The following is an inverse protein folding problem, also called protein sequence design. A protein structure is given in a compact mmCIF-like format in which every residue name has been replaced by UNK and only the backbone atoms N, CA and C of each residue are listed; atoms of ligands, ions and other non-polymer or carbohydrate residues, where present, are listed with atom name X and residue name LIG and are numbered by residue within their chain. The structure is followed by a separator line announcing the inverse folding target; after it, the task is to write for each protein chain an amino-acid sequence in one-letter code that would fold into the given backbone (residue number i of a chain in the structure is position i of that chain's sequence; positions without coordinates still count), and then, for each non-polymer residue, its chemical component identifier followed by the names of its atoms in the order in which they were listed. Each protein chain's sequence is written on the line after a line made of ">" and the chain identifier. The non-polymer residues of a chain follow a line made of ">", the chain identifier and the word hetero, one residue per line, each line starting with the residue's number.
data_IF_682181621103
#
_entry.id   IF_682181621103
#
_cell.length_a   1.000
_cell.length_b   1.000
_cell.length_c   1.000
_cell.angle_alpha   90.00
_cell.angle_beta   90.00
_cell.angle_gamma   90.00
#
_symmetry.space_group_name_H-M   'P 1'
#
loop_
_entity.id
_entity.type
_entity.pdbx_description
1 polymer ?
#
# COMPACT_ATOMS: atom_id res chain seq x y z
N UNK A 1 -22.76 21.25 -18.52
CA UNK A 1 -21.74 21.91 -19.72
C UNK A 1 -20.31 21.45 -18.24
N UNK A 2 -19.37 21.84 -18.62
CA UNK A 2 -18.48 21.27 -16.95
C UNK A 2 -18.84 22.37 -16.04
N UNK A 3 -18.78 21.88 -15.18
CA UNK A 3 -19.40 22.87 -13.72
C UNK A 3 -21.14 22.36 -13.35
N UNK A 4 -21.46 21.88 -14.50
CA UNK A 4 -23.06 21.63 -14.00
C UNK A 4 -22.86 20.45 -13.24
N UNK A 5 -23.96 20.11 -11.62
CA UNK A 5 -24.17 19.56 -10.42
C UNK A 5 -24.86 18.14 -11.07
N UNK A 6 -24.64 17.24 -11.13
CA UNK A 6 -25.04 15.91 -11.61
C UNK A 6 -25.01 14.99 -9.75
N UNK A 7 -26.38 14.60 -9.66
CA UNK A 7 -26.24 13.37 -8.74
C UNK A 7 -26.32 12.29 -9.42
N UNK A 8 -25.78 10.95 -8.49
CA UNK A 8 -25.35 9.67 -8.94
C UNK A 8 -25.98 8.83 -7.72
N UNK A 9 -27.11 8.17 -8.23
CA UNK A 9 -27.25 7.15 -6.89
C UNK A 9 -26.55 5.87 -7.91
N UNK A 10 -25.51 5.31 -6.22
CA UNK A 10 -24.30 4.69 -6.91
C UNK A 10 -25.24 2.94 -6.20
N UNK A 11 -26.32 2.73 -6.06
CA UNK A 11 -27.08 1.58 -5.88
C UNK A 11 -28.00 1.18 -6.86
N UNK A 12 -28.69 2.11 -7.55
CA UNK A 12 -29.62 2.00 -8.86
C UNK A 12 -28.60 2.11 -10.34
N UNK A 13 -27.63 2.99 -10.18
CA UNK A 13 -26.99 3.07 -11.42
C UNK A 13 -27.33 4.40 -11.96
N UNK A 14 -28.70 5.22 -11.21
CA UNK A 14 -29.44 6.18 -11.91
C UNK A 14 -28.66 7.60 -11.81
N UNK A 15 -28.80 8.17 -12.96
CA UNK A 15 -27.95 9.47 -12.62
C UNK A 15 -29.56 10.66 -13.05
N UNK A 16 -28.75 11.65 -12.38
CA UNK A 16 -30.08 12.86 -11.62
C UNK A 16 -29.07 14.15 -12.27
N UNK A 17 -29.89 15.26 -12.79
CA UNK A 17 -29.61 16.36 -13.18
C UNK A 17 -29.89 17.50 -12.18
N UNK A 18 -28.95 18.06 -11.65
CA UNK A 18 -28.92 19.21 -10.53
C UNK A 18 -28.77 18.13 -9.36
N UNK A 19 -28.76 19.03 -8.22
CA UNK A 19 -27.98 18.43 -6.53
C UNK A 19 -29.66 17.70 -6.16
N UNK A 20 -29.21 16.46 -5.73
CA UNK A 20 -30.51 15.84 -4.92
C UNK A 20 -30.30 15.33 -3.35
N UNK A 21 -30.87 16.34 -2.65
CA UNK A 21 -31.01 16.04 -0.65
C UNK A 21 -30.77 15.22 -0.21
N UNK A 22 -28.80 14.84 0.19
CA UNK A 22 -28.78 14.19 0.95
C UNK A 22 -28.68 13.90 2.57
N UNK A 23 -29.64 12.64 2.98
CA UNK A 23 -29.48 12.19 4.38
C UNK A 23 -28.37 11.44 4.81
N UNK A 24 -27.91 12.03 5.95
CA UNK A 24 -26.99 11.32 6.97
C UNK A 24 -27.09 9.96 7.53
N UNK A 25 -26.71 9.37 7.22
CA UNK A 25 -27.29 8.20 7.53
C UNK A 25 -27.01 7.88 9.37
N UNK A 26 -28.44 8.01 10.26
CA UNK A 26 -28.44 8.29 11.76
C UNK A 26 -28.20 6.78 12.19
N UNK A 27 -27.33 6.95 13.32
CA UNK A 27 -27.22 5.59 13.99
C UNK A 27 -28.39 5.98 15.24
N UNK A 28 -29.23 5.10 14.74
CA UNK A 28 -30.19 5.10 15.76
C UNK A 28 -29.66 3.83 17.31
N UNK A 29 -30.37 4.26 18.03
CA UNK A 29 -30.26 3.67 19.48
C UNK A 29 -30.53 1.72 19.04
N UNK A 30 -31.32 1.86 18.16
CA UNK A 30 -32.30 0.57 17.94
C UNK A 30 -30.79 -0.28 17.24
N UNK A 31 -30.08 0.46 15.98
CA UNK A 31 -28.75 -0.15 15.32
C UNK A 31 -27.79 -0.51 15.86
N UNK A 32 -27.59 0.38 17.23
CA UNK A 32 -26.32 0.10 17.66
C UNK A 32 -26.48 -0.74 18.58
N UNK A 33 -27.41 -1.22 18.95
CA UNK A 33 -28.27 -1.86 19.73
C UNK A 33 -27.99 -3.75 18.86
N UNK A 34 -28.35 -3.29 17.75
CA UNK A 34 -28.41 -4.94 16.93
C UNK A 34 -27.16 -4.64 16.34
N UNK A 35 -25.99 -4.02 16.42
CA UNK A 35 -24.76 -4.33 15.43
C UNK A 35 -23.83 -5.19 17.28
N UNK A 36 -24.36 -4.35 18.46
CA UNK A 36 -23.79 -5.49 19.60
C UNK A 36 -24.23 -6.56 19.78
N UNK A 37 -25.19 -6.75 19.35
CA UNK A 37 -25.59 -7.88 19.69
C UNK A 37 -25.18 -8.80 18.27
N UNK A 38 -24.79 -8.30 16.94
CA UNK A 38 -24.19 -9.12 15.56
C UNK A 38 -22.70 -9.40 16.30
N UNK A 39 -22.12 -8.61 16.77
CA UNK A 39 -20.64 -8.96 17.58
C UNK A 39 -20.48 -9.78 18.56
N UNK A 40 -21.22 -9.94 19.40
CA UNK A 40 -21.74 -10.80 20.56
C UNK A 40 -21.62 -12.10 20.15
N UNK A 41 -22.44 -12.30 18.81
CA UNK A 41 -22.70 -13.99 18.09
C UNK A 41 -21.70 -13.99 16.65
N UNK A 42 -21.14 -13.15 16.21
CA UNK A 42 -20.16 -13.42 15.41
C UNK A 42 -19.11 -14.55 15.80
N UNK A 43 -19.30 -15.32 14.51
CA UNK A 43 -17.94 -15.74 14.30
C UNK A 43 -16.58 -15.37 13.98
N UNK A 44 -16.87 -14.45 13.01
CA UNK A 44 -15.34 -13.49 12.36
C UNK A 44 -15.41 -12.78 12.88
N UNK A 45 -14.44 -12.01 13.11
CA UNK A 45 -13.46 -10.86 13.24
C UNK A 45 -13.77 -9.91 11.20
N UNK A 46 -14.33 -8.53 12.08
CA UNK A 46 -14.28 -7.83 10.70
C UNK A 46 -13.18 -6.99 10.53
N UNK A 47 -12.23 -7.04 9.98
CA UNK A 47 -11.45 -5.83 9.56
C UNK A 47 -11.80 -5.22 8.49
N UNK A 48 -11.15 -3.86 8.04
CA UNK A 48 -11.84 -2.94 7.39
C UNK A 48 -10.50 -2.55 6.04
N UNK A 49 -10.85 -2.27 5.15
CA UNK A 49 -9.77 -2.01 3.75
C UNK A 49 -9.23 -0.35 4.32
N UNK A 50 -8.51 -0.02 4.31
CA UNK A 50 -8.05 1.38 4.97
C UNK A 50 -7.17 2.18 4.84
N UNK A 51 -6.64 2.97 3.94
CA UNK A 51 -5.29 3.61 3.73
C UNK A 51 -5.54 5.41 4.19
N UNK A 52 -6.44 6.06 4.56
CA UNK A 52 -6.80 7.47 4.99
C UNK A 52 -6.93 7.26 6.12
N UNK A 53 -6.58 8.42 6.99
CA UNK A 53 -7.27 8.95 8.43
C UNK A 53 -8.51 8.80 8.78
N UNK A 54 -9.18 9.16 7.61
CA UNK A 54 -10.73 9.91 7.66
C UNK A 54 -11.09 7.80 7.32
N UNK A 55 -10.83 7.05 6.69
CA UNK A 55 -11.67 5.67 6.85
C UNK A 55 -11.08 4.99 7.63
N UNK A 56 -9.88 5.13 8.32
CA UNK A 56 -9.43 4.32 9.60
C UNK A 56 -10.54 4.67 10.61
N UNK A 57 -10.82 6.10 11.05
CA UNK A 57 -11.56 6.58 11.92
C UNK A 57 -12.64 6.55 11.55
N UNK A 58 -13.14 6.25 10.37
CA UNK A 58 -14.53 5.99 9.84
C UNK A 58 -15.08 4.21 10.68
N UNK A 59 -13.90 3.46 9.87
CA UNK A 59 -13.72 2.48 10.21
C UNK A 59 -13.94 1.75 11.73
N UNK A 60 -13.49 2.69 12.49
CA UNK A 60 -13.16 2.42 14.05
C UNK A 60 -14.33 2.83 14.54
N UNK A 61 -14.79 3.82 14.57
CA UNK A 61 -16.03 3.90 14.83
C UNK A 61 -17.60 3.28 14.48
N UNK A 62 -17.01 2.41 13.35
CA UNK A 62 -17.88 1.09 12.85
C UNK A 62 -17.58 0.12 13.63
N UNK A 63 -17.08 -0.13 14.35
CA UNK A 63 -16.29 -1.32 15.26
C UNK A 63 -15.18 -2.29 14.73
N UNK A 64 -14.73 -1.57 13.41
CA UNK A 64 -13.87 -2.72 12.93
C UNK A 64 -12.74 -2.99 13.92
N UNK A 65 -12.19 -4.65 13.98
CA UNK A 65 -11.03 -5.08 14.75
C UNK A 65 -9.73 -4.63 14.17
N UNK A 66 -9.51 -3.99 13.45
CA UNK A 66 -8.18 -3.59 12.51
C UNK A 66 -8.50 -3.45 11.43
N UNK A 67 -7.31 -3.12 10.50
CA UNK A 67 -7.14 -2.95 9.52
C UNK A 67 -6.58 -4.35 8.13
N UNK A 68 -7.75 -5.60 7.68
CA UNK A 68 -7.20 -5.61 7.39
C UNK A 68 -6.23 -6.10 5.40
N UNK A 69 -6.08 -4.55 5.30
CA UNK A 69 -6.14 -4.15 3.81
C UNK A 69 -5.71 -2.99 3.80
N UNK A 70 -4.81 -2.36 4.02
CA UNK A 70 -3.80 -1.06 3.27
C UNK A 70 -2.93 -1.18 1.93
N UNK A 71 -3.33 -0.52 1.21
CA UNK A 71 -2.70 -0.66 -0.35
C UNK A 71 -1.58 0.62 -0.07
N UNK A 72 -0.20 0.42 -0.64
CA UNK A 72 0.65 1.11 -0.20
C UNK A 72 0.86 1.78 -1.60
N UNK A 73 0.10 1.46 -2.78
CA UNK A 73 0.46 2.33 -4.19
C UNK A 73 0.28 3.59 -4.08
N UNK A 74 -0.84 3.78 -3.51
CA UNK A 74 -1.69 5.52 -3.26
C UNK A 74 -0.56 6.19 -2.27
N UNK A 75 0.57 5.86 -2.01
CA UNK A 75 1.37 6.67 -1.30
C UNK A 75 2.69 6.90 -1.77
N UNK A 76 2.34 5.66 -3.33
CA UNK A 76 3.67 6.31 -4.33
C UNK A 76 3.68 7.51 -5.14
N UNK A 77 1.90 7.61 -5.20
CA UNK A 77 0.95 8.33 -6.29
C UNK A 77 0.80 10.37 -6.45
N UNK A 78 1.75 10.69 -4.76
CA UNK A 78 1.92 12.25 -4.99
C UNK A 78 2.72 12.67 -5.67
N UNK A 79 2.86 13.64 -6.56
CA UNK A 79 3.54 14.41 -6.96
C UNK A 79 5.14 14.20 -6.90
N UNK A 80 5.44 14.73 -6.02
CA UNK A 80 7.02 14.30 -5.19
C UNK A 80 7.84 12.98 -4.76
N UNK A 81 6.59 12.42 -4.89
CA UNK A 81 7.59 10.55 -4.53
C UNK A 81 6.75 10.11 -5.37
N UNK A 82 6.19 10.57 -6.96
CA UNK A 82 6.40 9.82 -8.10
C UNK A 82 7.47 10.05 -9.00
N UNK A 83 7.96 11.38 -8.37
CA UNK A 83 9.21 11.73 -9.02
C UNK A 83 10.37 10.62 -8.93
N UNK A 84 10.62 10.34 -7.46
CA UNK A 84 11.36 9.47 -6.79
C UNK A 84 11.25 8.00 -7.64
N UNK A 85 10.10 7.47 -7.68
CA UNK A 85 9.43 6.53 -8.09
C UNK A 85 10.40 6.30 -9.34
N UNK A 86 9.98 7.21 -10.19
CA UNK A 86 10.21 7.56 -11.73
C UNK A 86 11.93 7.69 -11.79
N UNK A 87 12.99 7.80 -11.25
CA UNK A 87 14.04 7.92 -10.59
C UNK A 87 14.44 6.75 -10.66
N UNK A 88 14.00 6.13 -9.51
CA UNK A 88 13.94 4.63 -9.26
C UNK A 88 14.00 3.51 -10.88
N UNK A 89 12.76 3.80 -11.71
CA UNK A 89 12.23 3.19 -12.61
C UNK A 89 13.66 3.29 -13.38
N UNK A 90 14.07 4.77 -13.63
CA UNK A 90 15.42 4.90 -14.57
C UNK A 90 16.49 4.74 -14.60
N UNK A 91 16.67 4.01 -13.45
CA UNK A 91 17.57 3.99 -12.60
C UNK A 91 18.78 2.72 -13.08
N UNK A 92 20.05 2.95 -13.61
CA UNK A 92 20.66 1.74 -14.47
C UNK A 92 21.67 1.29 -12.99
N UNK A 93 21.66 2.01 -12.19
CA UNK A 93 22.59 1.46 -10.96
C UNK A 93 21.91 1.00 -9.83
N UNK A 94 22.07 -0.16 -9.12
CA UNK A 94 21.41 -0.24 -7.80
C UNK A 94 21.63 0.86 -6.82
N UNK A 95 22.55 1.44 -6.76
CA UNK A 95 22.98 2.72 -5.81
C UNK A 95 21.96 3.64 -5.99
N UNK A 96 21.94 4.08 -7.16
CA UNK A 96 20.75 5.26 -7.77
C UNK A 96 19.72 4.71 -7.26
N UNK A 97 19.03 3.54 -7.31
CA UNK A 97 18.02 3.02 -7.10
C UNK A 97 17.27 3.57 -5.57
N UNK A 98 18.89 2.72 -4.62
CA UNK A 98 18.51 2.37 -3.39
C UNK A 98 18.79 4.23 -2.81
N UNK A 99 19.34 5.14 -3.74
CA UNK A 99 19.26 6.32 -3.22
C UNK A 99 17.38 6.95 -3.16
N UNK A 100 16.49 6.91 -4.78
CA UNK A 100 15.76 7.31 -4.58
C UNK A 100 14.64 6.46 -3.63
N UNK A 101 15.07 4.97 -3.49
CA UNK A 101 14.01 4.41 -2.59
C UNK A 101 14.06 4.82 -1.03
N UNK A 102 14.90 5.65 -0.68
CA UNK A 102 15.65 6.23 0.77
C UNK A 102 14.82 7.73 0.82
N UNK A 103 14.28 7.91 -0.01
CA UNK A 103 13.74 9.19 -0.24
C UNK A 103 12.57 9.20 0.09
N UNK A 104 11.96 8.00 -0.79
CA UNK A 104 9.92 7.43 -0.49
C UNK A 104 9.86 6.73 0.72
N UNK A 105 11.24 6.42 1.27
CA UNK A 105 11.17 5.71 2.34
C UNK A 105 10.61 6.67 3.49
N UNK A 106 11.37 7.98 3.49
CA UNK A 106 10.64 9.06 4.57
C UNK A 106 9.47 9.73 3.87
N UNK A 107 8.71 9.70 3.02
CA UNK A 107 7.63 9.48 2.87
C UNK A 107 6.36 8.43 3.75
N UNK A 108 6.89 7.50 3.29
CA UNK A 108 6.62 6.69 3.65
C UNK A 108 6.69 6.21 5.14
N UNK A 109 7.28 6.12 5.53
CA UNK A 109 7.13 6.23 7.10
C UNK A 109 6.58 7.14 8.08
N UNK A 110 6.27 8.18 7.35
CA UNK A 110 5.30 9.52 8.20
C UNK A 110 3.75 8.53 7.94
N UNK A 111 3.26 8.51 6.71
CA UNK A 111 2.35 7.52 5.98
C UNK A 111 1.85 6.36 7.13
N UNK A 112 2.95 5.19 7.49
CA UNK A 112 2.57 4.49 8.23
C UNK A 112 2.42 4.70 9.90
N UNK A 113 3.43 5.58 9.90
CA UNK A 113 3.36 6.29 11.15
C UNK A 113 1.65 6.73 11.97
N UNK A 114 1.46 7.52 10.96
CA UNK A 114 -0.15 7.79 11.12
C UNK A 114 -1.05 7.21 10.70
N UNK A 115 -0.79 6.17 9.95
CA UNK A 115 -1.70 4.31 9.95
C UNK A 115 -1.56 3.76 11.38
N UNK A 116 -0.91 3.76 11.38
CA UNK A 116 -0.07 2.78 13.22
C UNK A 116 -0.83 3.29 13.99
N UNK A 117 -0.25 4.80 14.12
CA UNK A 117 -0.62 5.80 15.37
C UNK A 117 -2.36 5.27 15.67
N UNK A 118 -3.35 5.78 14.44
CA UNK A 118 -4.61 5.58 14.45
C UNK A 118 -5.08 3.99 14.92
N UNK A 119 -4.13 3.25 14.42
CA UNK A 119 -4.68 1.57 14.73
C UNK A 119 -4.71 1.24 16.31
N UNK A 120 -3.48 2.06 16.58
CA UNK A 120 -2.74 1.45 18.41
C UNK A 120 -2.30 -0.10 17.96
N UNK A 121 -2.75 -0.59 19.24
CA UNK A 121 -3.34 -2.30 19.19
C UNK A 121 -3.15 -3.18 18.52
N UNK A 122 -4.31 -2.48 17.23
CA UNK A 122 -5.31 -3.40 16.84
C UNK A 122 -4.40 -3.86 15.13
N UNK A 123 -4.42 -5.50 14.50
CA UNK A 123 -3.34 -5.79 14.15
C UNK A 123 -3.99 -4.77 12.76
N UNK A 124 -2.91 -4.79 11.72
CA UNK A 124 -2.83 -4.04 10.78
C UNK A 124 -1.78 -4.16 9.79
N UNK A 125 -2.77 -5.47 8.71
CA UNK A 125 -2.18 -5.45 7.39
C UNK A 125 -1.61 -4.76 6.55
N UNK A 126 -0.72 -4.22 6.23
CA UNK A 126 0.35 -3.70 5.02
C UNK A 126 0.79 -4.20 3.97
N UNK A 127 -0.19 -4.34 2.52
CA UNK A 127 0.51 -5.30 1.39
C UNK A 127 1.17 -4.21 1.24
N UNK A 128 2.72 -4.59 0.57
CA UNK A 128 3.64 -4.08 -0.39
C UNK A 128 3.29 -3.66 -1.46
N UNK A 129 4.41 -3.30 -2.23
CA UNK A 129 3.82 -2.95 -3.71
C UNK A 129 3.41 -3.93 -4.35
N UNK A 130 2.27 -4.03 -5.42
CA UNK A 130 1.45 -4.82 -6.32
C UNK A 130 2.13 -4.22 -7.79
N UNK A 131 1.55 -3.03 -8.08
CA UNK A 131 0.87 -2.46 -9.08
C UNK A 131 2.33 -2.71 -10.78
N UNK A 132 2.77 -2.62 -11.83
CA UNK A 132 3.89 -2.66 -12.32
C UNK A 132 4.21 -1.50 -12.51
N UNK A 133 5.43 -1.51 -13.04
CA UNK A 133 6.14 -0.39 -12.60
C UNK A 133 5.55 1.28 -14.28
N UNK A 134 5.04 0.53 -15.11
CA UNK A 134 4.38 1.28 -16.38
C UNK A 134 3.08 2.37 -15.57
N UNK A 135 2.35 2.17 -14.28
CA UNK A 135 1.37 2.73 -14.01
C UNK A 135 2.31 4.46 -13.28
N UNK A 136 3.13 4.57 -12.95
CA UNK A 136 4.33 5.38 -12.86
C UNK A 136 4.84 6.10 -13.77
N UNK A 137 4.77 5.97 -14.94
CA UNK A 137 4.99 6.32 -15.85
C UNK A 137 4.44 7.44 -16.77
N UNK A 138 4.74 8.31 -17.01
CA UNK A 138 4.23 9.70 -18.08
C UNK A 138 3.19 9.29 -18.98
N UNK A 139 1.71 9.18 -18.89
CA UNK A 139 1.21 8.62 -20.48
C UNK A 139 0.95 9.83 -21.09
N UNK A 140 0.81 11.19 -21.04
CA UNK A 140 0.66 12.45 -21.85
C UNK A 140 2.33 13.21 -22.84
N UNK A 141 2.30 13.34 -23.52
CA UNK A 141 3.34 14.54 -24.27
C UNK A 141 4.19 15.12 -23.92
N UNK A 142 3.46 15.96 -22.51
CA UNK A 142 3.23 17.37 -21.88
C UNK A 142 3.99 17.03 -20.76
N UNK A 143 3.58 15.59 -19.92
CA UNK A 143 4.15 15.19 -18.70
C UNK A 143 5.71 14.55 -19.15
N UNK A 144 5.41 14.03 -19.92
CA UNK A 144 6.98 12.92 -20.36
C UNK A 144 7.94 14.60 -20.70
N UNK A 145 7.79 15.71 -21.27
CA UNK A 145 8.62 16.40 -21.21
C UNK A 145 9.26 16.78 -20.09
N UNK A 146 8.39 17.10 -19.32
CA UNK A 146 8.11 17.48 -17.56
C UNK A 146 9.25 16.55 -16.95
N UNK A 147 8.74 15.32 -17.25
CA UNK A 147 9.45 14.22 -16.43
C UNK A 147 10.91 14.32 -16.99
N UNK A 148 11.22 14.23 -18.44
CA UNK A 148 12.48 14.25 -18.70
C UNK A 148 13.36 15.11 -18.30
N UNK A 149 12.79 16.47 -17.68
CA UNK A 149 13.71 17.46 -17.53
C UNK A 149 14.06 17.68 -16.49
N UNK A 150 12.73 17.00 -15.04
CA UNK A 150 12.78 16.65 -13.32
C UNK A 150 13.96 15.84 -13.73
N UNK A 151 14.10 14.68 -14.70
CA UNK A 151 15.13 13.63 -14.26
C UNK A 151 16.26 13.92 -14.91
N UNK A 152 16.44 14.64 -15.95
CA UNK A 152 17.68 15.17 -16.55
C UNK A 152 17.75 13.90 -17.65
N UNK A 153 16.92 13.62 -17.91
CA UNK A 153 16.88 12.24 -19.20
C UNK A 153 16.17 13.12 -20.89
N UNK A 154 16.61 12.31 -21.98
CA UNK A 154 15.96 12.62 -22.96
C UNK A 154 14.69 12.33 -23.25
N UNK A 155 13.66 13.30 -23.91
CA UNK A 155 12.81 12.44 -23.95
C UNK A 155 12.59 10.94 -24.89
N UNK A 156 13.84 10.63 -25.73
CA UNK A 156 13.93 9.58 -26.39
C UNK A 156 14.28 8.41 -25.51
N UNK A 157 15.29 8.66 -24.48
CA UNK A 157 15.77 7.73 -23.59
C UNK A 157 14.09 7.46 -22.82
N UNK A 158 13.34 8.51 -22.19
CA UNK A 158 12.27 7.88 -21.15
C UNK A 158 11.24 7.13 -22.35
N UNK A 159 11.12 7.44 -23.52
CA UNK A 159 10.32 6.42 -24.45
C UNK A 159 10.72 5.11 -24.92
N UNK A 160 11.76 5.02 -24.89
CA UNK A 160 12.77 3.78 -24.69
C UNK A 160 12.42 2.94 -23.62
N UNK A 161 11.96 3.42 -22.16
CA UNK A 161 11.89 2.66 -20.74
C UNK A 161 10.37 3.06 -21.07
N UNK A 162 9.63 3.43 -21.52
CA UNK A 162 8.09 3.30 -21.44
C UNK A 162 7.54 2.33 -22.18
N UNK A 163 8.39 2.31 -23.70
CA UNK A 163 7.81 0.89 -24.67
C UNK A 163 8.67 -0.64 -23.74
N UNK A 164 10.06 -0.41 -23.25
CA UNK A 164 10.54 -1.50 -22.74
C UNK A 164 9.78 -2.00 -21.40
N UNK A 165 9.02 -1.45 -20.88
CA UNK A 165 7.67 -1.99 -19.99
C UNK A 165 6.36 -1.83 -20.34
N UNK A 166 6.20 -1.83 -21.58
CA UNK A 166 5.17 -2.14 -21.68
C UNK A 166 4.51 -3.60 -21.87
N UNK A 167 3.42 -3.72 -21.07
CA UNK A 167 3.00 -5.68 -21.06
C UNK A 167 1.70 -5.56 -22.26
N UNK A 168 1.81 -6.59 -22.90
CA UNK A 168 -0.04 -7.08 -23.25
C UNK A 168 -0.61 -7.33 -22.61
N UNK A 169 -0.42 -7.37 -21.22
CA UNK A 169 -1.28 -8.02 -20.02
C UNK A 169 -0.88 -7.46 -18.47
N UNK A 170 -0.73 -6.50 -18.29
CA UNK A 170 -0.30 -5.60 -17.04
C UNK A 170 -0.82 -6.33 -15.66
N UNK A 171 -1.86 -7.10 -15.48
CA UNK A 171 -2.51 -8.09 -14.59
C UNK A 171 -1.70 -8.95 -14.31
N UNK A 172 -1.47 -9.90 -15.20
CA UNK A 172 -0.72 -10.47 -15.10
C UNK A 172 1.35 -10.89 -15.37
N UNK A 173 1.41 -9.59 -15.15
CA UNK A 173 3.02 -9.42 -16.26
C UNK A 173 3.89 -9.24 -14.28
N UNK A 174 4.92 -7.90 -15.30
CA UNK A 174 6.06 -8.00 -13.84
C UNK A 174 5.44 -6.76 -12.39
N UNK A 175 5.09 -7.54 -11.51
CA UNK A 175 4.31 -6.93 -10.09
C UNK A 175 4.42 -7.66 -9.16
N UNK A 176 3.92 -7.37 -7.84
CA UNK A 176 4.19 -7.59 -6.98
C UNK A 176 5.20 -8.58 -7.01
N UNK A 177 5.29 -9.64 -5.77
CA UNK A 177 6.24 -10.18 -5.35
C UNK A 177 7.58 -10.68 -6.62
N UNK A 178 7.20 -10.34 -7.94
CA UNK A 178 7.76 -10.89 -8.77
C UNK A 178 8.76 -9.18 -8.85
N UNK A 179 8.19 -8.72 -9.18
CA UNK A 179 8.82 -7.18 -9.21
C UNK A 179 10.07 -7.03 -8.21
N UNK A 180 10.17 -7.32 -6.43
CA UNK A 180 10.74 -7.23 -5.77
C UNK A 180 11.45 -8.43 -5.65
N UNK A 181 11.38 -9.84 -6.57
CA UNK A 181 12.53 -10.36 -6.97
C UNK A 181 13.84 -9.80 -7.66
N UNK A 182 13.12 -9.11 -8.86
CA UNK A 182 13.98 -8.53 -9.74
C UNK A 182 14.91 -7.33 -8.49
N UNK A 183 13.76 -6.36 -7.80
CA UNK A 183 14.67 -5.02 -7.16
C UNK A 183 13.92 -5.39 -5.77
N UNK A 184 14.67 -6.39 -4.82
CA UNK A 184 14.31 -6.35 -3.49
C UNK A 184 14.52 -5.63 -2.68
N UNK A 185 15.50 -4.45 -3.02
CA UNK A 185 15.86 -3.26 -2.49
C UNK A 185 13.89 -2.30 -2.09
N UNK A 186 13.43 -2.69 -3.21
CA UNK A 186 12.11 -2.04 -3.05
C UNK A 186 11.08 -2.41 -1.17
N UNK A 187 11.14 -3.81 -1.75
CA UNK A 187 10.33 -4.47 -0.47
C UNK A 187 10.88 -3.98 1.09
N UNK A 188 12.67 -4.21 1.25
CA UNK A 188 13.63 -4.54 1.94
C UNK A 188 13.23 -2.58 2.77
N UNK A 189 12.81 -1.90 1.90
CA UNK A 189 12.51 -0.36 2.43
C UNK A 189 11.18 -0.47 2.87
N UNK A 190 10.15 -0.93 2.20
CA UNK A 190 9.04 -0.72 2.60
C UNK A 190 8.60 -1.23 4.02
N UNK A 191 9.48 -2.19 3.85
CA UNK A 191 9.35 -2.83 5.35
C UNK A 191 10.18 -2.54 6.64
N UNK A 192 11.63 -1.82 5.74
CA UNK A 192 12.26 -0.63 6.62
C UNK A 192 11.30 0.60 7.52
N UNK A 193 10.12 1.01 6.19
CA UNK A 193 9.60 2.19 7.13
C UNK A 193 8.50 1.79 7.43
N UNK A 194 8.14 0.67 7.58
CA UNK A 194 6.99 0.14 8.31
C UNK A 194 7.74 -0.04 9.97
N UNK A 195 8.66 -0.91 9.70
CA UNK A 195 9.38 -1.01 11.24
C UNK A 195 9.73 0.26 12.22
N UNK A 196 10.38 1.04 10.98
CA UNK A 196 10.77 2.32 11.86
C UNK A 196 9.89 3.14 12.38
N UNK A 197 8.45 3.71 11.80
CA UNK A 197 8.06 3.91 12.22
C UNK A 197 6.60 3.43 13.51
N UNK A 198 6.89 2.27 13.35
CA UNK A 198 6.68 1.01 14.59
C UNK A 198 7.18 1.73 15.58
N UNK A 199 8.55 1.77 15.37
CA UNK A 199 10.10 1.88 16.46
C UNK A 199 9.34 3.47 16.82
N UNK A 200 9.64 4.43 16.66
CA UNK A 200 9.21 5.59 16.63
C UNK A 200 8.19 5.91 17.95
N UNK A 201 6.88 5.23 17.16
CA UNK A 201 5.73 5.27 17.67
C UNK A 201 5.73 4.75 19.14
N UNK A 202 6.10 3.43 19.65
CA UNK A 202 6.87 2.65 20.98
C UNK A 202 7.36 3.58 21.64
N UNK A 203 8.60 4.67 20.99
CA UNK A 203 9.36 5.28 22.07
C UNK A 203 8.35 6.54 22.20
N UNK A 204 7.57 6.97 22.08
CA UNK A 204 6.23 7.71 21.82
C UNK A 204 5.15 6.89 23.01
N UNK A 205 5.34 5.89 23.40
CA UNK A 205 4.52 4.87 24.48
C UNK A 205 3.10 4.58 23.55
N UNK A 206 3.57 4.67 22.25
CA UNK A 206 1.89 3.69 21.52
C UNK A 206 2.64 2.60 21.17
N UNK A 207 2.11 1.65 21.57
CA UNK A 207 2.12 0.22 20.94
C UNK A 207 0.74 0.23 19.55
N UNK A 208 1.78 -0.76 18.61
CA UNK A 208 1.14 -0.87 17.61
C UNK A 208 1.12 -2.72 17.09
N UNK A 209 1.02 -3.51 16.22
CA UNK A 209 0.84 -5.07 15.41
C UNK A 209 0.68 -4.73 13.76
N UNK A 210 1.66 -4.16 13.47
CA UNK A 210 2.11 -4.34 11.83
C UNK A 210 2.13 -5.53 11.36
N UNK A 211 1.35 -5.73 10.56
CA UNK A 211 1.61 -6.99 9.72
C UNK A 211 1.66 -6.85 8.20
N UNK A 212 3.16 -7.71 8.02
CA UNK A 212 4.03 -7.20 6.17
C UNK A 212 2.76 -8.40 5.20
N UNK A 213 2.73 -8.02 4.49
CA UNK A 213 1.74 -8.96 3.56
C UNK A 213 2.59 -8.78 1.76
N UNK A 214 2.72 -9.85 1.55
CA UNK A 214 3.42 -10.13 -0.17
C UNK A 214 2.34 -10.26 -1.06
N UNK A 215 2.82 -9.37 -1.74
CA UNK A 215 1.75 -9.81 -2.65
C UNK A 215 1.99 -10.59 -3.68
N UNK A 216 0.78 -11.78 -4.63
CA UNK A 216 1.03 -11.84 -5.98
C UNK A 216 2.01 -13.22 -5.77
N UNK A 217 2.47 -13.76 -4.92
CA UNK A 217 2.61 -15.06 -4.49
C UNK A 217 2.50 -16.20 -5.27
N UNK A 218 3.12 -16.96 -6.17
CA UNK A 218 2.55 -18.20 -6.82
C UNK A 218 3.82 -19.63 -6.48
N UNK A 219 5.11 -19.45 -5.83
CA UNK A 219 5.33 -20.30 -5.19
C UNK A 219 6.13 -20.40 -3.54
N UNK A 220 6.36 -21.45 -2.94
CA UNK A 220 7.24 -21.27 -1.80
C UNK A 220 8.39 -20.68 -2.16
N UNK A 221 9.31 -20.68 -2.98
CA UNK A 221 10.65 -20.08 -2.77
C UNK A 221 10.24 -18.53 -3.23
N UNK A 222 9.36 -17.79 -3.69
CA UNK A 222 9.23 -16.55 -3.91
C UNK A 222 9.22 -16.35 -2.64
N UNK A 223 8.23 -16.43 -1.65
CA UNK A 223 7.54 -15.82 -0.38
C UNK A 223 8.77 -15.95 0.41
N UNK A 224 9.81 -17.62 0.86
CA UNK A 224 10.49 -17.64 1.29
C UNK A 224 11.61 -16.67 1.47
N UNK A 225 12.33 -16.70 0.03
CA UNK A 225 13.43 -15.62 -0.67
C UNK A 225 13.35 -14.11 -0.02
N UNK A 226 11.90 -13.43 -0.17
CA UNK A 226 11.64 -12.28 0.09
C UNK A 226 11.46 -11.97 1.58
N UNK A 227 10.86 -12.93 2.05
CA UNK A 227 10.34 -13.04 3.62
C UNK A 227 11.99 -12.91 4.16
N UNK A 228 12.93 -13.98 3.65
CA UNK A 228 13.91 -13.83 4.55
C UNK A 228 14.91 -12.66 4.28
N UNK A 229 15.11 -12.02 3.27
CA UNK A 229 15.89 -11.15 2.92
C UNK A 229 14.97 -9.50 4.11
N UNK A 230 13.53 -9.43 3.64
CA UNK A 230 13.09 -8.54 4.81
C UNK A 230 13.19 -8.77 5.71
N UNK A 231 13.11 -10.15 7.04
CA UNK A 231 13.40 -10.65 8.26
C UNK A 231 15.08 -9.92 8.48
N UNK A 232 16.05 -10.28 7.61
CA UNK A 232 17.41 -10.03 7.65
C UNK A 232 17.42 -8.67 8.24
N UNK A 233 16.41 -7.81 7.48
CA UNK A 233 16.87 -6.17 7.43
C UNK A 233 16.48 -5.90 8.86
N UNK A 234 14.97 -6.14 9.03
CA UNK A 234 14.21 -6.10 10.16
C UNK A 234 15.04 -6.30 11.76
N UNK A 235 15.69 -7.22 11.53
CA UNK A 235 16.51 -7.84 12.74
C UNK A 235 17.65 -6.45 12.90
N UNK A 236 18.68 -6.22 11.61
CA UNK A 236 19.40 -5.53 11.84
C UNK A 236 19.05 -3.94 12.54
N UNK A 237 17.88 -3.45 11.48
CA UNK A 237 17.35 -2.54 12.56
C UNK A 237 16.94 -2.66 13.81
N UNK A 238 16.24 -3.54 14.75
CA UNK A 238 15.82 -3.67 15.57
C UNK A 238 17.38 -3.96 16.60
N UNK A 239 18.06 -4.23 15.99
CA UNK A 239 19.67 -4.65 16.92
C UNK A 239 19.99 -2.83 16.63
N UNK A 240 20.29 -2.22 15.79
CA UNK A 240 20.41 -0.83 15.61
C UNK A 240 19.69 -0.03 16.63
N UNK A 241 18.57 0.14 17.03
CA UNK A 241 17.68 0.72 18.04
C UNK A 241 17.40 0.21 19.12
N UNK A 242 18.12 -0.75 19.21
CA UNK A 242 17.83 -1.58 20.43
C UNK A 242 16.57 -1.92 20.93
N UNK A 243 15.63 -2.44 20.53
CA UNK A 243 14.38 -2.67 20.53
C UNK A 243 13.72 -3.31 19.54
N UNK A 244 12.60 -4.22 20.22
CA UNK A 244 11.69 -4.82 19.32
C UNK A 244 10.82 -4.72 19.16
N UNK A 245 10.16 -4.91 17.89
CA UNK A 245 8.85 -4.79 17.35
C UNK A 245 8.25 -6.01 17.36
N UNK A 246 6.79 -6.66 17.50
CA UNK A 246 6.31 -7.57 17.44
C UNK A 246 5.84 -7.64 16.03
N UNK A 247 5.77 -8.09 14.78
CA UNK A 247 5.39 -8.18 13.77
C UNK A 247 5.41 -9.57 12.80
N UNK A 248 4.24 -9.50 12.02
CA UNK A 248 4.19 -10.63 11.11
C UNK A 248 4.06 -10.79 9.99
N UNK A 249 4.79 -11.34 9.03
CA UNK A 249 4.69 -11.38 8.01
C UNK A 249 4.45 -13.17 7.05
N UNK A 250 3.25 -12.36 6.38
CA UNK A 250 2.55 -13.12 5.33
C UNK A 250 2.33 -13.22 4.39
N UNK A 251 1.41 -13.59 3.04
CA UNK A 251 1.43 -13.69 1.87
C UNK A 251 -0.33 -13.06 1.76
N UNK A 252 -0.56 -12.87 0.61
CA UNK A 252 -1.86 -12.70 -0.12
C UNK A 252 -2.14 -13.98 -0.93
N UNK A 253 -2.87 -14.49 -0.86
CA UNK A 253 -3.33 -16.11 -1.25
C UNK A 253 -4.52 -15.33 -2.34
N UNK A 254 -3.67 -14.80 -3.57
CA UNK A 254 -4.63 -14.43 -5.11
C UNK A 254 -4.62 -14.62 -6.24
N UNK A 255 -3.14 -16.17 -6.43
CA UNK A 255 -2.82 -17.06 -7.34
C UNK A 255 -3.39 -18.44 -7.58
N UNK A 256 -3.84 -18.95 -8.61
CA UNK A 256 -4.65 -20.39 -7.87
C UNK A 256 -3.39 -21.46 -7.71
N UNK A 257 -2.34 -21.00 -7.96
CA UNK A 257 -1.12 -22.12 -7.44
C UNK A 257 -0.96 -21.79 -6.16
N UNK A 258 -0.95 -20.53 -5.78
CA UNK A 258 -0.70 -20.44 -3.88
C UNK A 258 -1.92 -21.63 -3.26
N UNK A 259 -2.99 -21.44 -3.82
CA UNK A 259 -4.48 -22.18 -3.29
C UNK A 259 -3.83 -23.72 -3.45
N UNK A 260 -3.41 -24.08 -4.42
CA UNK A 260 -3.08 -25.85 -4.36
C UNK A 260 -1.82 -26.11 -3.62
N UNK A 261 -1.20 -24.94 -3.41
CA UNK A 261 0.61 -25.52 -2.35
C UNK A 261 0.13 -25.25 -0.94
N UNK A 262 -0.97 -25.02 -0.72
CA UNK A 262 -0.96 -23.50 0.40
C UNK A 262 -0.74 -24.64 1.52
N UNK A 263 -0.60 -26.08 1.80
CA UNK A 263 0.22 -26.75 2.57
C UNK A 263 1.60 -26.80 2.98
N UNK A 264 2.46 -26.19 1.81
CA UNK A 264 3.61 -25.96 1.95
C UNK A 264 4.53 -24.90 2.51
#
# INVERSE_FOLDING_TARGET
>A
YEGDIISVDGAKGDIYFGEVETIQAERSHAFEKFMQWSEENARLDVRMNAETAQDIQAGYQFGAKGIGLVRTEHMFFAPERLIEMRRFILSDTQDKRIAALNTIKQYQKNDFEEILKLSGERPTIIRLLDPPLHEFLPNSNNEKATVAEQLNVTIKELDQYIESLNEVNPMLGHRGCRLAITYPELYIMQAEAIIESALELKAQGVSCQPEIMIPLVSTVAEFTTLKAQIISRIETLQQEAKEHIHYMIGTMIETPRACLIASE
#
